data_IF_528187601607
#
_entry.id   IF_528187601607
#
_cell.length_a   1.000
_cell.length_b   1.000
_cell.length_c   1.000
_cell.angle_alpha   90.00
_cell.angle_beta   90.00
_cell.angle_gamma   90.00
#
_symmetry.space_group_name_H-M   'P 1'
#
loop_
_entity.id
_entity.type
_entity.pdbx_description
1 polymer ?
#
# COMPACT_ATOMS: atom_id res chain seq x y z
N UNK A 1 -6.27 35.86 47.01
CA UNK A 1 -6.39 34.47 47.71
C UNK A 1 -7.01 33.37 46.85
N UNK A 2 -6.29 32.35 46.64
CA UNK A 2 -6.58 30.98 45.92
C UNK A 2 -6.98 30.40 46.52
N UNK A 3 -8.23 30.09 46.37
CA UNK A 3 -9.03 28.97 46.87
C UNK A 3 -8.96 27.80 47.05
N UNK A 4 -8.48 26.89 47.18
CA UNK A 4 -7.84 25.18 47.02
C UNK A 4 -9.22 24.62 47.14
N UNK A 5 -8.80 24.07 45.74
CA UNK A 5 -9.94 22.81 45.56
C UNK A 5 -10.17 21.81 46.40
N UNK A 6 -11.32 21.41 46.50
CA UNK A 6 -11.64 20.84 47.54
C UNK A 6 -12.69 19.37 46.31
N UNK A 7 -13.07 18.44 47.31
CA UNK A 7 -13.40 17.36 46.38
C UNK A 7 -14.43 17.26 46.07
N UNK A 8 -15.43 18.14 46.68
CA UNK A 8 -16.98 18.63 46.94
C UNK A 8 -17.08 19.96 45.70
N UNK A 9 -15.85 20.53 45.65
CA UNK A 9 -16.34 22.02 44.71
C UNK A 9 -16.65 21.14 43.35
N UNK A 10 -17.41 21.72 42.69
CA UNK A 10 -18.61 21.01 41.48
C UNK A 10 -17.01 21.02 40.18
N UNK A 11 -16.11 21.99 40.26
CA UNK A 11 -15.23 22.73 39.54
C UNK A 11 -13.79 21.34 39.37
N UNK A 12 -13.83 20.60 40.76
CA UNK A 12 -12.64 19.62 41.02
C UNK A 12 -13.31 18.16 40.49
N UNK A 13 -14.84 17.78 40.66
CA UNK A 13 -15.52 17.02 39.83
C UNK A 13 -16.07 16.88 38.50
N UNK A 14 -16.32 17.86 37.73
CA UNK A 14 -16.08 18.21 36.40
C UNK A 14 -14.42 17.88 35.97
N UNK A 15 -13.51 18.47 36.22
CA UNK A 15 -11.80 18.00 36.15
C UNK A 15 -11.88 16.63 36.46
N UNK A 16 -12.22 16.02 37.27
CA UNK A 16 -11.95 14.55 37.43
C UNK A 16 -12.76 13.68 36.31
N UNK A 17 -13.69 14.41 35.84
CA UNK A 17 -14.53 13.59 34.78
C UNK A 17 -13.77 13.58 33.73
N UNK A 18 -13.82 14.98 33.40
CA UNK A 18 -12.62 15.29 32.32
C UNK A 18 -11.39 14.16 31.91
N UNK A 19 -10.54 14.07 33.08
CA UNK A 19 -9.89 13.18 33.22
C UNK A 19 -9.59 12.14 32.88
N UNK A 20 -10.94 11.73 33.75
CA UNK A 20 -11.20 10.36 33.54
C UNK A 20 -11.87 9.87 31.66
N UNK A 21 -12.61 10.68 31.24
CA UNK A 21 -12.79 10.42 29.90
C UNK A 21 -11.08 10.85 29.03
N UNK A 22 -11.17 11.98 29.35
CA UNK A 22 -9.70 12.25 28.21
C UNK A 22 -8.01 10.53 28.08
N UNK A 23 -8.17 10.06 29.82
CA UNK A 23 -7.58 8.52 30.12
C UNK A 23 -8.54 7.89 29.20
N UNK A 24 -9.66 7.28 28.87
CA UNK A 24 -10.39 6.62 28.04
C UNK A 24 -10.13 6.93 26.85
N UNK A 25 -10.18 8.13 26.31
CA UNK A 25 -10.17 8.58 24.60
C UNK A 25 -8.90 7.80 23.95
N UNK A 26 -7.61 8.31 25.51
CA UNK A 26 -6.38 7.58 24.63
C UNK A 26 -5.90 6.36 24.94
N UNK A 27 -6.72 5.22 25.71
CA UNK A 27 -6.38 4.08 25.93
C UNK A 27 -7.28 3.50 24.30
N UNK A 28 -8.56 4.12 24.00
CA UNK A 28 -8.69 3.70 22.48
C UNK A 28 -7.78 4.51 21.67
N UNK A 29 -7.93 5.55 21.57
CA UNK A 29 -6.23 5.93 20.28
C UNK A 29 -5.44 4.92 20.05
N UNK A 30 -4.93 4.62 21.44
CA UNK A 30 -3.79 3.47 21.67
C UNK A 30 -3.63 1.98 20.94
N UNK A 31 -4.87 1.89 20.98
CA UNK A 31 -6.34 0.43 20.56
C UNK A 31 -6.50 0.06 19.38
N UNK A 32 -6.80 1.72 18.64
CA UNK A 32 -7.01 1.55 17.63
C UNK A 32 -5.99 1.66 16.18
N UNK A 33 -4.40 2.38 17.02
CA UNK A 33 -3.07 2.85 16.75
C UNK A 33 -2.68 0.98 16.15
N UNK A 34 -2.75 0.43 17.53
CA UNK A 34 -2.33 -1.06 17.51
C UNK A 34 -2.60 -2.03 15.78
N UNK A 35 -4.03 -1.99 15.66
CA UNK A 35 -5.13 -2.36 14.92
C UNK A 35 -4.71 -2.15 13.96
N UNK A 36 -4.97 -0.78 13.67
CA UNK A 36 -4.11 -0.22 12.26
C UNK A 36 -2.84 -0.71 11.64
N UNK A 37 -1.96 -0.71 12.92
CA UNK A 37 -0.15 -1.05 12.40
C UNK A 37 -0.52 -2.75 11.97
N UNK A 38 -1.42 -3.55 12.91
CA UNK A 38 -1.31 -4.90 12.44
C UNK A 38 -2.14 -5.10 11.37
N UNK A 39 -2.99 -4.40 10.74
CA UNK A 39 -3.48 -4.67 9.35
C UNK A 39 -2.77 -4.09 8.59
N UNK A 40 -1.61 -3.22 8.22
CA UNK A 40 -0.78 -2.97 7.74
C UNK A 40 0.26 -3.64 7.63
N UNK A 41 0.45 -4.49 8.68
CA UNK A 41 1.55 -6.11 8.65
C UNK A 41 0.77 -7.55 7.71
N UNK A 42 -0.06 -7.30 8.03
CA UNK A 42 -1.10 -8.70 7.63
C UNK A 42 -1.21 -8.03 6.36
N UNK A 43 -1.31 -7.05 5.38
CA UNK A 43 -1.60 -6.70 4.01
C UNK A 43 -0.30 -6.94 3.66
N UNK A 44 0.89 -7.25 4.06
CA UNK A 44 2.66 -7.67 3.75
C UNK A 44 2.91 -9.16 3.56
N UNK A 45 1.88 -9.98 4.35
CA UNK A 45 1.95 -11.19 4.48
C UNK A 45 1.48 -11.95 3.14
N UNK A 46 0.83 -11.42 1.86
CA UNK A 46 0.34 -11.73 0.90
C UNK A 46 1.48 -10.86 -0.36
N UNK A 47 2.20 -10.11 0.37
CA UNK A 47 3.61 -9.91 -1.11
C UNK A 47 4.46 -11.17 -1.44
N UNK A 48 4.26 -11.53 -2.64
CA UNK A 48 4.85 -12.46 -3.55
C UNK A 48 6.76 -11.83 -3.65
N UNK A 49 7.12 -12.54 -4.10
CA UNK A 49 8.61 -12.48 -3.79
C UNK A 49 9.04 -12.14 -3.02
N UNK A 50 8.13 -12.81 -1.29
CA UNK A 50 9.05 -12.27 -0.65
C UNK A 50 10.14 -13.49 0.27
N UNK A 51 11.38 -13.25 0.42
CA UNK A 51 12.20 -14.36 1.08
C UNK A 51 11.94 -14.85 2.67
N UNK A 52 12.58 -16.13 2.41
CA UNK A 52 11.91 -16.56 3.91
C UNK A 52 12.42 -16.08 4.96
N UNK A 53 13.71 -15.49 5.23
CA UNK A 53 13.77 -14.61 6.59
C UNK A 53 12.83 -13.59 6.30
N UNK A 54 12.38 -12.76 5.27
CA UNK A 54 11.81 -11.09 5.89
C UNK A 54 9.89 -12.19 6.40
N UNK A 55 9.71 -13.30 5.28
CA UNK A 55 8.46 -14.24 6.44
C UNK A 55 8.54 -14.13 7.59
N UNK A 56 9.59 -14.46 7.85
CA UNK A 56 9.96 -14.97 9.59
C UNK A 56 9.62 -13.66 10.45
N UNK A 57 10.10 -12.73 9.71
CA UNK A 57 10.54 -11.27 10.40
C UNK A 57 8.76 -10.44 10.51
N UNK A 58 7.92 -10.71 9.52
CA UNK A 58 6.47 -10.52 9.09
C UNK A 58 5.53 -11.57 10.13
N UNK A 59 5.76 -12.54 10.15
CA UNK A 59 5.58 -13.71 11.04
C UNK A 59 5.56 -13.20 12.49
N UNK A 60 6.66 -12.81 13.24
CA UNK A 60 7.07 -12.48 14.32
C UNK A 60 6.43 -11.00 15.04
N UNK A 61 6.41 -9.81 13.52
CA UNK A 61 5.76 -8.94 14.13
C UNK A 61 4.54 -8.69 14.12
N UNK A 62 3.56 -9.81 13.57
CA UNK A 62 2.06 -10.04 13.59
C UNK A 62 1.72 -10.40 15.35
N UNK A 63 2.63 -11.34 15.37
CA UNK A 63 2.47 -12.46 16.56
C UNK A 63 2.57 -10.44 17.82
N UNK A 64 3.67 -10.24 17.76
CA UNK A 64 3.77 -8.95 18.86
C UNK A 64 3.25 -8.30 18.79
N UNK A 65 2.26 -8.04 17.46
CA UNK A 65 1.53 -6.79 17.50
C UNK A 65 -0.05 -7.49 18.05
N UNK A 66 -0.70 -8.62 17.94
CA UNK A 66 -1.62 -9.27 18.58
C UNK A 66 -1.46 -9.20 20.23
N UNK A 67 -0.76 -9.72 20.57
CA UNK A 67 -0.03 -9.22 22.08
C UNK A 67 -0.01 -8.48 22.33
N UNK A 68 0.36 -7.63 21.86
CA UNK A 68 0.24 -5.71 22.25
C UNK A 68 -1.24 -5.41 22.05
N UNK A 69 -2.00 -5.84 21.20
CA UNK A 69 -3.41 -5.49 20.84
C UNK A 69 -4.47 -5.84 22.14
N UNK A 70 -4.04 -7.38 22.73
CA UNK A 70 -4.68 -7.62 23.42
C UNK A 70 -4.68 -6.95 24.68
N UNK A 71 -3.33 -6.61 24.84
CA UNK A 71 -2.81 -5.78 26.19
C UNK A 71 -4.01 -4.26 26.37
N UNK A 72 -3.96 -4.05 25.30
CA UNK A 72 -4.55 -2.77 24.93
C UNK A 72 -5.84 -2.42 25.12
N UNK A 73 -6.40 -3.68 24.51
CA UNK A 73 -8.05 -4.04 24.78
C UNK A 73 -8.43 -4.42 26.13
N UNK A 74 -7.36 -5.19 26.96
CA UNK A 74 -7.61 -5.25 28.81
C UNK A 74 -7.61 -4.06 29.27
N UNK A 75 -6.83 -3.08 28.89
CA UNK A 75 -6.62 -1.49 29.24
C UNK A 75 -8.27 -1.05 28.89
N UNK A 76 -9.08 -0.98 27.68
CA UNK A 76 -10.22 -0.73 26.90
C UNK A 76 -11.03 -0.77 28.13
N UNK A 77 -11.13 -2.98 28.12
CA UNK A 77 -11.84 -3.58 28.55
C UNK A 77 -12.14 -3.16 30.41
N UNK A 78 -10.87 -2.20 30.97
CA UNK A 78 -11.28 -2.10 32.61
C UNK A 78 -11.73 -0.49 32.43
N UNK A 79 -11.88 0.13 31.12
CA UNK A 79 -12.10 1.70 31.47
C UNK A 79 -13.83 1.71 31.33
N UNK A 80 -14.41 0.84 29.98
CA UNK A 80 -15.48 0.83 29.43
C UNK A 80 -16.55 1.12 30.15
N UNK A 81 -16.59 0.08 31.56
CA UNK A 81 -17.59 0.34 32.40
C UNK A 81 -18.04 1.24 33.08
N UNK A 82 -16.95 2.19 33.22
CA UNK A 82 -16.73 3.51 34.06
C UNK A 82 -17.37 4.76 33.05
N UNK A 83 -17.32 4.32 31.74
CA UNK A 83 -17.89 5.34 31.06
C UNK A 83 -19.19 5.95 31.54
N UNK A 84 -19.54 6.59 30.73
CA UNK A 84 -21.15 7.56 31.27
C UNK A 84 -21.42 8.33 29.17
N UNK A 85 -22.38 7.35 28.72
CA UNK A 85 -22.73 6.15 28.84
C UNK A 85 -21.68 4.54 28.98
N UNK A 86 -21.79 4.11 29.92
CA UNK A 86 -20.89 2.67 29.94
C UNK A 86 -21.12 1.98 28.21
N UNK A 87 -19.87 1.86 28.13
CA UNK A 87 -19.43 1.57 26.98
C UNK A 87 -19.44 -0.52 26.87
N UNK A 88 -19.64 -0.93 25.70
CA UNK A 88 -19.27 -2.52 25.38
C UNK A 88 -17.92 -2.94 25.70
N UNK A 89 -17.81 -4.26 26.94
CA UNK A 89 -16.78 -4.64 26.46
C UNK A 89 -16.63 -6.08 25.20
N UNK A 90 -16.05 -5.22 24.30
CA UNK A 90 -15.44 -5.93 23.68
C UNK A 90 -14.36 -7.24 23.33
N UNK A 91 -14.75 -8.00 22.71
CA UNK A 91 -13.51 -9.22 22.47
C UNK A 91 -12.40 -9.04 21.13
N UNK A 92 -11.58 -9.83 21.25
CA UNK A 92 -10.30 -9.61 20.43
C UNK A 92 -10.86 -10.00 19.02
N UNK A 93 -11.53 -11.32 18.90
CA UNK A 93 -12.47 -11.37 17.38
C UNK A 93 -13.66 -9.98 16.65
N UNK A 94 -13.91 -9.68 17.65
CA UNK A 94 -14.99 -8.28 17.31
C UNK A 94 -13.74 -7.76 16.79
N UNK A 95 -12.66 -6.84 17.35
CA UNK A 95 -12.09 -5.88 17.50
C UNK A 95 -11.36 -5.99 15.73
N UNK A 96 -10.86 -7.01 15.69
CA UNK A 96 -10.45 -7.67 14.39
C UNK A 96 -11.00 -7.72 12.97
N UNK A 97 -12.59 -8.24 13.40
CA UNK A 97 -13.69 -8.28 12.67
C UNK A 97 -13.88 -6.41 12.24
N UNK A 98 -14.35 -5.47 12.99
CA UNK A 98 -14.36 -4.03 13.00
C UNK A 98 -13.28 -3.89 12.38
N UNK A 99 -12.00 -4.14 12.39
CA UNK A 99 -11.11 -3.70 10.95
C UNK A 99 -10.99 -4.04 9.96
N UNK A 100 -11.48 -5.39 9.48
CA UNK A 100 -11.48 -6.09 8.48
C UNK A 100 -12.89 -5.34 7.20
N UNK A 101 -13.63 -5.20 8.39
CA UNK A 101 -14.83 -4.35 7.59
C UNK A 101 -14.31 -2.90 7.27
N UNK A 102 -13.24 -2.20 7.26
CA UNK A 102 -13.49 -0.98 8.06
C UNK A 102 -14.37 0.07 8.98
N UNK A 103 -14.96 -0.86 9.56
CA UNK A 103 -15.90 -0.08 10.58
C UNK A 103 -15.59 -0.28 11.81
N UNK A 104 -14.53 0.54 12.62
CA UNK A 104 -13.96 0.75 13.64
C UNK A 104 -14.82 1.65 14.29
N UNK A 105 -16.26 1.34 15.14
CA UNK A 105 -16.84 1.78 15.67
C UNK A 105 -16.12 2.09 17.33
N UNK A 106 -15.24 1.68 17.24
CA UNK A 106 -14.25 2.13 18.77
C UNK A 106 -13.83 3.59 17.81
N UNK A 107 -13.76 4.80 16.64
CA UNK A 107 -13.34 5.94 16.13
C UNK A 107 -14.50 6.87 16.66
N UNK A 108 -15.63 5.82 16.96
CA UNK A 108 -16.91 6.69 17.78
C UNK A 108 -16.48 7.63 18.57
N UNK A 109 -15.15 7.47 19.48
CA UNK A 109 -15.60 7.52 20.70
C UNK A 109 -13.88 8.28 20.95
N UNK A 110 -12.68 8.35 20.06
CA UNK A 110 -11.60 8.84 19.58
C UNK A 110 -12.36 10.95 19.81
N UNK A 111 -11.21 11.01 20.24
CA UNK A 111 -11.09 12.83 20.92
C UNK A 111 -11.93 13.59 19.66
N UNK A 112 -12.03 13.47 18.45
CA UNK A 112 -12.23 13.79 17.51
C UNK A 112 -13.63 13.74 16.77
N UNK A 113 -14.11 12.86 17.27
CA UNK A 113 -15.50 12.07 16.54
C UNK A 113 -15.65 12.16 15.59
N UNK A 114 -14.91 11.09 14.73
CA UNK A 114 -14.37 11.21 13.43
C UNK A 114 -15.32 10.65 12.16
N UNK A 115 -15.94 9.81 13.01
CA UNK A 115 -17.47 9.20 12.39
C UNK A 115 -18.76 9.77 12.17
N UNK A 116 -18.83 10.92 12.87
CA UNK A 116 -19.44 11.97 12.81
C UNK A 116 -19.37 13.14 11.75
N UNK A 117 -18.10 12.66 11.04
CA UNK A 117 -17.38 13.64 9.73
C UNK A 117 -18.04 13.53 8.37
N UNK A 118 -18.45 13.95 7.64
CA UNK A 118 -19.88 13.48 6.47
C UNK A 118 -18.93 13.11 5.40
N UNK A 119 -17.07 12.68 5.48
CA UNK A 119 -16.38 12.44 4.44
C UNK A 119 -16.19 10.54 5.55
N UNK A 120 -16.19 10.17 6.64
CA UNK A 120 -16.04 9.08 7.32
C UNK A 120 -17.90 8.03 7.34
N UNK A 121 -18.28 8.33 6.50
CA UNK A 121 -19.36 7.48 6.24
C UNK A 121 -19.10 6.60 4.95
N UNK A 122 -19.34 5.58 4.84
CA UNK A 122 -19.01 4.60 3.46
C UNK A 122 -19.27 4.99 2.59
N UNK A 123 -20.59 5.53 2.15
CA UNK A 123 -20.56 6.15 0.70
C UNK A 123 -19.93 6.99 0.28
N UNK A 124 -19.68 8.50 1.72
CA UNK A 124 -18.99 9.21 0.97
C UNK A 124 -17.56 9.04 1.01
N UNK A 125 -17.14 8.08 1.24
CA UNK A 125 -15.99 8.06 1.52
C UNK A 125 -15.70 7.45 0.07
N UNK A 126 -16.51 6.09 -0.16
CA UNK A 126 -16.31 5.45 -1.44
C UNK A 126 -15.77 6.66 -2.39
N UNK A 127 -17.21 7.41 -2.57
CA UNK A 127 -17.02 8.04 -3.52
C UNK A 127 -16.08 9.61 -3.82
N UNK A 128 -15.98 9.99 -2.23
CA UNK A 128 -14.79 10.60 -2.20
C UNK A 128 -13.07 9.62 -3.05
N UNK A 129 -12.78 8.68 -2.84
CA UNK A 129 -12.22 7.20 -3.40
C UNK A 129 -11.91 7.70 -4.91
N UNK A 130 -13.58 7.48 -5.39
CA UNK A 130 -13.93 7.25 -7.26
C UNK A 130 -13.53 8.99 -7.64
N UNK A 131 -14.04 9.88 -6.80
CA UNK A 131 -13.89 11.37 -7.27
C UNK A 131 -12.31 11.71 -7.42
N UNK A 132 -10.99 11.31 -6.04
CA UNK A 132 -9.48 11.47 -6.37
C UNK A 132 -9.23 10.42 -7.31
N UNK A 133 -9.51 9.01 -8.01
CA UNK A 133 -8.84 8.30 -9.04
C UNK A 133 -9.17 9.15 -9.89
N UNK A 134 -10.76 9.56 -10.25
CA UNK A 134 -10.83 10.78 -11.40
C UNK A 134 -10.14 11.24 -11.53
N UNK A 135 -9.88 12.49 -10.50
CA UNK A 135 -8.92 13.40 -10.23
C UNK A 135 -7.13 13.01 -10.55
N UNK A 136 -6.70 12.50 -10.07
CA UNK A 136 -5.24 11.93 -9.73
C UNK A 136 -5.40 11.64 -11.68
N UNK A 137 -5.93 10.79 -12.30
CA UNK A 137 -6.08 9.67 -13.89
C UNK A 137 -5.92 11.01 -14.63
N UNK A 138 -6.36 11.96 -14.56
CA UNK A 138 -6.44 13.07 -15.08
C UNK A 138 -4.84 14.10 -14.83
N UNK A 139 -4.28 14.14 -13.59
CA UNK A 139 -3.14 14.30 -13.75
C UNK A 139 -2.25 13.71 -14.05
N UNK A 140 -1.93 11.98 -13.88
CA UNK A 140 -1.67 11.12 -14.48
C UNK A 140 -1.10 11.23 -16.00
N UNK A 141 -2.66 11.10 -16.59
CA UNK A 141 -2.20 11.53 -18.22
C UNK A 141 -1.35 13.03 -18.36
N UNK A 142 -1.22 13.69 -17.70
CA UNK A 142 -0.09 14.90 -17.91
C UNK A 142 1.22 14.48 -17.86
N UNK A 143 1.38 13.70 -16.62
CA UNK A 143 2.83 13.64 -16.22
C UNK A 143 3.43 11.88 -17.06
N UNK A 144 2.68 10.84 -17.43
CA UNK A 144 2.55 10.43 -18.57
C UNK A 144 3.11 10.66 -19.80
N UNK A 145 2.07 11.47 -19.91
CA UNK A 145 2.95 12.63 -21.37
C UNK A 145 4.51 12.77 -21.68
N UNK A 146 4.65 13.21 -20.68
CA UNK A 146 6.16 13.96 -20.08
C UNK A 146 7.02 12.30 -19.92
N UNK A 147 6.71 11.80 -19.21
CA UNK A 147 7.73 10.31 -18.36
C UNK A 147 7.67 9.47 -19.78
N UNK A 148 6.71 9.22 -20.91
CA UNK A 148 6.90 8.51 -22.19
C UNK A 148 8.19 9.69 -23.23
N UNK A 149 7.94 10.65 -23.22
CA UNK A 149 9.08 11.34 -24.33
C UNK A 149 10.14 11.37 -23.42
N UNK A 150 10.47 11.24 -21.98
CA UNK A 150 11.93 10.92 -21.48
C UNK A 150 12.68 9.82 -21.17
N UNK A 151 11.53 8.94 -21.19
CA UNK A 151 12.23 7.40 -21.50
C UNK A 151 12.71 6.90 -22.48
N UNK A 152 12.13 7.61 -23.60
CA UNK A 152 11.98 7.57 -25.23
C UNK A 152 13.53 8.07 -25.72
N UNK A 153 13.44 9.00 -24.67
CA UNK A 153 14.56 9.94 -25.17
C UNK A 153 15.81 9.62 -24.05
N UNK A 154 15.89 9.23 -23.22
CA UNK A 154 17.07 8.07 -22.60
C UNK A 154 17.10 7.06 -23.12
N UNK A 155 16.34 6.16 -23.64
CA UNK A 155 16.64 5.05 -23.96
C UNK A 155 17.57 4.69 -25.71
N UNK A 156 16.63 6.05 -26.47
CA UNK A 156 18.18 6.40 -27.89
C UNK A 156 19.28 6.72 -26.89
N UNK A 157 19.47 7.68 -25.93
CA UNK A 157 20.56 8.43 -26.10
C UNK A 157 21.51 7.03 -25.16
N UNK A 158 21.37 6.37 -25.05
CA UNK A 158 21.92 4.76 -24.07
C UNK A 158 22.55 4.06 -25.16
N UNK A 159 21.36 4.00 -26.22
CA UNK A 159 21.44 3.31 -27.43
C UNK A 159 22.83 3.84 -28.24
N UNK A 160 23.23 5.21 -28.45
CA UNK A 160 23.86 5.87 -29.14
C UNK A 160 24.88 5.80 -28.83
N UNK A 161 24.93 5.58 -26.95
CA UNK A 161 26.12 6.24 -26.19
C UNK A 161 26.68 4.17 -26.05
N UNK A 162 26.05 3.20 -26.12
CA UNK A 162 26.54 2.05 -25.87
C UNK A 162 27.25 1.59 -27.40
N UNK A 163 26.28 2.04 -28.70
CA UNK A 163 27.71 1.80 -29.90
C UNK A 163 28.26 2.17 -30.42
N UNK A 164 28.57 3.63 -29.82
CA UNK A 164 29.89 4.57 -29.93
C UNK A 164 31.01 3.74 -28.69
N UNK A 165 30.99 3.28 -27.72
CA UNK A 165 31.22 2.75 -26.46
C UNK A 165 32.05 1.61 -27.06
N UNK A 166 31.52 0.68 -27.82
CA UNK A 166 31.94 -0.30 -28.47
C UNK A 166 32.32 -0.37 -29.79
N UNK A 167 32.23 0.58 -30.82
CA UNK A 167 32.91 1.31 -31.89
C UNK A 167 34.49 1.70 -31.59
N UNK A 168 34.19 2.56 -30.18
CA UNK A 168 35.85 2.73 -29.67
C UNK A 168 36.57 1.50 -29.53
N UNK A 169 36.20 0.87 -28.73
CA UNK A 169 36.87 -0.20 -28.09
C UNK A 169 37.40 -1.25 -29.10
N UNK A 170 36.51 -1.01 -29.88
CA UNK A 170 36.92 -2.63 -31.35
C UNK A 170 38.13 -1.18 -31.37
N UNK A 171 38.09 -0.21 -31.72
CA UNK A 171 39.23 0.54 -32.70
C UNK A 171 40.24 0.77 -31.31
N UNK A 172 40.68 0.32 -30.25
CA UNK A 172 41.69 0.47 -29.41
C UNK A 172 42.28 -0.64 -28.31
N UNK A 173 41.74 -2.04 -29.36
CA UNK A 173 42.43 -3.04 -29.15
C UNK A 173 41.59 -3.58 -27.50
N UNK A 174 40.79 -3.78 -27.29
CA UNK A 174 40.12 -4.10 -25.87
C UNK A 174 39.04 -4.99 -25.94
N UNK A 175 38.95 -6.36 -27.41
CA UNK A 175 38.11 -6.97 -27.98
C UNK A 175 37.45 -7.53 -27.17
N UNK A 176 37.69 -7.69 -26.54
CA UNK A 176 36.79 -8.83 -25.17
C UNK A 176 36.19 -8.40 -24.23
N UNK A 177 36.51 -6.66 -23.88
CA UNK A 177 35.50 -5.82 -23.21
C UNK A 177 33.93 -5.31 -24.28
N UNK A 178 34.58 -5.41 -25.67
CA UNK A 178 33.68 -4.78 -26.74
C UNK A 178 32.31 -5.86 -26.71
N UNK A 179 33.42 -7.07 -26.30
CA UNK A 179 32.43 -8.42 -26.70
C UNK A 179 31.36 -8.42 -25.57
N UNK A 180 31.63 -8.04 -24.23
CA UNK A 180 30.92 -8.20 -23.20
C UNK A 180 29.90 -6.94 -22.93
N UNK A 181 30.03 -5.90 -23.72
CA UNK A 181 29.78 -4.87 -23.93
C UNK A 181 28.38 -4.78 -24.98
N UNK A 182 28.68 -5.87 -25.81
CA UNK A 182 27.59 -6.29 -26.84
C UNK A 182 26.84 -6.87 -26.48
N UNK A 183 27.19 -8.21 -25.33
CA UNK A 183 26.04 -9.10 -24.77
C UNK A 183 25.16 -8.20 -24.07
N UNK A 184 25.99 -7.79 -23.13
CA UNK A 184 24.76 -6.55 -22.18
C UNK A 184 24.20 -5.97 -23.11
N UNK A 185 24.38 -5.37 -24.16
CA UNK A 185 23.65 -4.21 -24.97
C UNK A 185 22.37 -5.17 -25.73
N UNK A 186 23.03 -6.31 -26.03
CA UNK A 186 21.94 -6.99 -26.99
C UNK A 186 20.72 -7.56 -26.26
N UNK A 187 20.97 -7.93 -24.57
CA UNK A 187 20.03 -8.05 -23.70
C UNK A 187 19.08 -6.95 -23.99
N UNK A 188 19.87 -5.36 -23.14
CA UNK A 188 18.85 -4.73 -22.95
C UNK A 188 18.05 -4.25 -24.39
N UNK A 189 18.78 -4.30 -25.39
CA UNK A 189 17.90 -4.55 -26.37
C UNK A 189 16.29 -4.77 -26.39
N UNK A 190 16.11 -6.00 -26.19
CA UNK A 190 15.20 -7.22 -26.15
C UNK A 190 14.39 -6.30 -25.23
N UNK A 191 14.79 -5.64 -24.43
CA UNK A 191 13.89 -5.02 -23.33
C UNK A 191 13.73 -3.86 -23.46
N UNK A 192 14.57 -3.13 -24.06
CA UNK A 192 13.98 -1.72 -24.66
C UNK A 192 12.96 -1.78 -25.85
N UNK A 193 13.23 -3.02 -26.79
CA UNK A 193 12.11 -3.01 -27.91
C UNK A 193 10.72 -3.57 -27.16
N UNK A 194 10.75 -4.16 -26.17
CA UNK A 194 9.06 -4.53 -25.50
C UNK A 194 9.09 -3.07 -24.86
N UNK A 195 9.59 -2.26 -24.47
CA UNK A 195 9.22 -0.97 -24.07
C UNK A 195 8.87 0.40 -24.78
N UNK A 196 9.77 0.17 -26.08
CA UNK A 196 9.08 0.88 -27.22
C UNK A 196 8.04 -0.09 -27.98
N UNK A 197 7.33 -1.03 -27.86
CA UNK A 197 6.07 -1.76 -28.49
C UNK A 197 5.12 -0.65 -27.55
N UNK A 198 4.93 -0.96 -26.11
CA UNK A 198 4.31 -0.57 -25.55
C UNK A 198 3.82 1.10 -25.33
N UNK A 199 5.15 1.73 -25.54
CA UNK A 199 5.20 3.17 -25.40
C UNK A 199 4.63 3.62 -26.64
N UNK A 200 4.55 2.63 -28.28
CA UNK A 200 4.06 3.14 -29.23
C UNK A 200 2.77 2.90 -29.32
N UNK A 201 1.69 1.88 -28.21
CA UNK A 201 0.71 1.57 -28.41
C UNK A 201 0.15 2.66 -27.50
N UNK A 202 0.83 3.13 -26.17
CA UNK A 202 -0.05 4.51 -26.08
C UNK A 202 0.35 5.30 -26.40
N UNK A 203 0.78 5.66 -27.20
CA UNK A 203 1.12 6.64 -28.55
C UNK A 203 -0.37 7.30 -29.29
N UNK A 204 -0.88 5.86 -29.15
CA UNK A 204 -2.01 5.53 -30.61
C UNK A 204 -2.91 5.60 -29.83
N UNK A 205 -3.31 5.75 -28.31
CA UNK A 205 -4.72 5.97 -27.72
C UNK A 205 -5.01 7.23 -28.11
N UNK A 206 -6.26 7.72 -28.60
CA UNK A 206 -7.41 8.91 -28.60
C UNK A 206 -6.46 9.87 -27.06
N UNK A 207 -7.04 9.97 -26.36
CA UNK A 207 -6.09 10.45 -25.21
C UNK A 207 -5.09 11.21 -25.10
N UNK A 208 -4.01 10.51 -26.06
CA UNK A 208 -2.39 10.68 -25.71
C UNK A 208 -2.37 12.11 -26.60
N UNK A 209 -1.51 13.19 -25.53
CA UNK A 209 -0.93 14.54 -25.98
C UNK A 209 -0.15 15.03 -26.03
N UNK A 210 1.24 13.58 -25.97
CA UNK A 210 2.64 13.84 -25.57
C UNK A 210 3.42 13.82 -26.91
N UNK A 211 4.49 14.13 -27.13
CA UNK A 211 5.19 14.80 -28.18
C UNK A 211 5.62 13.41 -29.07
N UNK A 212 4.98 13.08 -30.08
CA UNK A 212 5.25 11.72 -30.67
C UNK A 212 6.89 11.86 -30.93
N UNK A 213 7.83 11.39 -30.98
CA UNK A 213 9.19 10.84 -31.24
C UNK A 213 9.16 10.36 -32.90
N UNK A 214 9.29 10.31 -33.90
CA UNK A 214 9.48 10.01 -35.41
C UNK A 214 9.76 8.69 -35.19
N UNK A 215 10.75 8.05 -34.47
CA UNK A 215 11.22 6.99 -34.97
C UNK A 215 10.34 5.69 -34.59
N UNK A 216 9.51 6.13 -33.27
CA UNK A 216 8.69 5.15 -32.88
C UNK A 216 7.44 4.46 -34.29
N UNK A 217 7.41 5.09 -35.40
CA UNK A 217 7.30 4.61 -36.34
C UNK A 217 7.39 3.07 -37.52
N UNK A 218 8.81 2.82 -37.00
CA UNK A 218 9.37 1.84 -37.65
C UNK A 218 9.62 0.39 -36.90
N UNK A 219 9.01 -0.49 -36.30
CA UNK A 219 9.15 -1.72 -35.88
C UNK A 219 7.76 -2.42 -36.43
N UNK A 220 8.12 -3.23 -37.20
CA UNK A 220 7.25 -3.86 -37.69
C UNK A 220 7.02 -5.52 -36.28
N UNK A 221 5.73 -5.75 -35.39
CA UNK A 221 5.46 -6.23 -34.62
C UNK A 221 5.97 -7.46 -35.04
N UNK A 222 6.78 -8.60 -34.16
CA UNK A 222 6.86 -10.11 -34.43
C UNK A 222 6.28 -10.23 -33.48
N UNK A 223 4.87 -11.40 -33.54
CA UNK A 223 4.24 -11.95 -32.30
C UNK A 223 5.08 -13.15 -32.03
N UNK A 224 5.94 -13.24 -30.30
CA UNK A 224 6.54 -14.56 -30.21
C UNK A 224 5.70 -15.07 -29.22
N UNK A 225 5.21 -16.42 -29.15
CA UNK A 225 4.06 -16.91 -28.10
C UNK A 225 5.09 -17.05 -26.56
N UNK A 226 4.48 -16.54 -25.66
CA UNK A 226 4.95 -16.87 -24.60
C UNK A 226 4.36 -18.25 -24.13
N UNK A 227 5.79 -19.22 -24.07
CA UNK A 227 5.34 -20.55 -23.14
C UNK A 227 4.98 -20.19 -21.34
N UNK A 228 3.77 -20.65 -21.21
CA UNK A 228 3.45 -20.45 -19.92
C UNK A 228 4.42 -21.65 -19.03
N UNK A 229 4.93 -20.87 -18.20
CA UNK A 229 5.79 -22.14 -17.29
C UNK A 229 4.56 -22.33 -16.24
N UNK A 230 4.60 -23.95 -16.44
CA UNK A 230 3.61 -24.20 -15.50
C UNK A 230 4.09 -24.44 -13.89
N UNK A 231 3.02 -23.57 -13.05
CA UNK A 231 3.28 -23.32 -11.75
C UNK A 231 2.84 -24.78 -10.75
N UNK A 232 3.75 -25.75 -10.30
CA UNK A 232 3.22 -26.46 -9.55
C UNK A 232 2.10 -26.57 -8.86
N UNK A 233 1.45 -27.79 -9.11
CA UNK A 233 -0.18 -28.05 -8.36
C UNK A 233 0.02 -28.01 -6.70
N UNK A 234 1.17 -27.96 -6.30
CA UNK A 234 0.94 -28.26 -4.29
C UNK A 234 0.66 -26.74 -4.07
N UNK A 235 1.23 -25.57 -4.93
CA UNK A 235 0.60 -24.40 -4.25
C UNK A 235 -0.03 -24.01 -3.83
N UNK A 236 -0.93 -24.30 -5.53
CA UNK A 236 -2.43 -23.59 -5.37
C UNK A 236 -3.41 -24.85 -4.75
N UNK A 237 -2.70 -26.03 -4.46
CA UNK A 237 -3.92 -26.63 -3.29
C UNK A 237 -4.30 -26.19 -1.75
N UNK A 238 -2.84 -25.75 -1.14
CA UNK A 238 -2.74 -25.31 0.23
C UNK A 238 -3.15 -23.36 -0.18
N UNK A 239 -3.06 -22.33 -1.05
CA UNK A 239 -4.04 -21.96 -1.08
C UNK A 239 -5.15 -21.35 -1.06
N UNK A 240 -5.68 -22.89 -1.48
CA UNK A 240 -7.18 -23.13 -1.90
C UNK A 240 -8.08 -23.28 -0.43
N UNK A 241 -7.12 -23.89 0.47
CA UNK A 241 -7.13 -24.26 2.08
C UNK A 241 -7.35 -23.19 2.48
N UNK A 242 -6.82 -22.11 2.94
CA UNK A 242 -6.74 -20.96 3.85
C UNK A 242 -7.68 -19.76 2.97
N UNK A 243 -8.31 -20.17 1.96
CA UNK A 243 -9.36 -19.28 1.08
C UNK A 243 -10.62 -19.88 1.71
N UNK A 244 -10.51 -21.27 1.56
CA UNK A 244 -11.85 -21.82 2.44
C UNK A 244 -12.20 -21.86 3.80
N UNK A 245 -10.56 -21.30 4.16
CA UNK A 245 -11.14 -21.26 6.23
C UNK A 245 -11.84 -19.83 6.55
N UNK A 246 -11.55 -18.90 5.79
CA UNK A 246 -11.63 -17.53 5.71
C UNK A 246 -13.11 -17.60 5.04
N UNK A 247 -13.42 -17.70 4.31
CA UNK A 247 -14.99 -18.34 4.05
C UNK A 247 -15.49 -18.80 4.95
N UNK A 248 -15.31 -20.03 5.38
CA UNK A 248 -15.91 -20.39 7.08
C UNK A 248 -16.16 -19.59 7.96
N UNK A 249 -15.32 -18.52 8.42
CA UNK A 249 -15.52 -17.17 9.32
C UNK A 249 -16.32 -15.80 9.08
N UNK A 250 -16.99 -16.15 7.54
CA UNK A 250 -18.04 -15.10 7.40
C UNK A 250 -19.16 -15.62 6.97
N UNK A 251 -19.50 -16.75 7.50
CA UNK A 251 -20.95 -17.24 7.50
C UNK A 251 -21.38 -17.28 9.21
#
# INVERSE_FOLDING_TARGET
MFAHWIPSDPQYVQALEYSSQQHFIRVVEELEGLVVQYLFKLSKVNLSGTGYKMHKYISKAITQRSSAICMALDGYNKLAPLQVPPQPILDYAEVIGYAALGEFTLLKHSHHNLLMRPWATPENCEMAAKYFKVLCSHEEITHLNIEIGRLHAWMEFEEKSMISAIAALNCKTSPLLASELQRQYAAQCHVNNIHCAHLQSVCLLDGYTGVLHSTLSSQELTEEEEEEEECSDEVHKEATRLTDAITHIIV
#
